data_IF_361100667554
#
_entry.id   IF_361100667554
#
_cell.length_a   1.000
_cell.length_b   1.000
_cell.length_c   1.000
_cell.angle_alpha   90.00
_cell.angle_beta   90.00
_cell.angle_gamma   90.00
#
_symmetry.space_group_name_H-M   'P 1'
#
loop_
_entity.id
_entity.type
_entity.pdbx_description
1 polymer ?
#
# COMPACT_ATOMS: atom_id res chain seq x y z
N UNK A 1 18.65 10.75 -7.39
CA UNK A 1 17.28 10.85 -8.85
C UNK A 1 17.52 9.61 -9.22
N UNK A 2 18.73 8.90 -9.73
CA UNK A 2 19.22 8.04 -10.71
C UNK A 2 18.47 6.71 -9.99
N UNK A 3 18.77 6.51 -8.55
CA UNK A 3 18.37 5.37 -8.27
C UNK A 3 16.50 5.58 -8.00
N UNK A 4 15.92 6.43 -8.18
CA UNK A 4 14.17 6.54 -8.38
C UNK A 4 14.06 6.25 -9.60
N UNK A 5 14.52 6.34 -10.65
CA UNK A 5 14.56 5.87 -11.89
C UNK A 5 14.44 4.58 -12.38
N UNK A 6 15.53 4.11 -11.55
CA UNK A 6 15.84 2.66 -11.42
C UNK A 6 14.56 1.49 -10.96
N UNK A 7 14.32 2.13 -9.46
CA UNK A 7 12.82 1.73 -8.82
C UNK A 7 11.75 1.54 -9.81
N UNK A 8 11.41 2.73 -10.53
CA UNK A 8 10.28 2.99 -11.57
C UNK A 8 10.60 2.43 -12.73
N UNK A 9 11.91 1.98 -13.40
CA UNK A 9 11.72 1.12 -14.59
C UNK A 9 11.72 0.10 -13.94
N UNK A 10 12.40 -0.44 -12.80
CA UNK A 10 12.05 -2.21 -12.42
C UNK A 10 10.78 -2.33 -11.88
N UNK A 11 10.30 -1.80 -11.66
CA UNK A 11 8.73 -1.85 -11.01
C UNK A 11 7.99 -2.39 -12.33
N UNK A 12 8.23 -1.24 -13.55
CA UNK A 12 7.13 -0.95 -14.42
C UNK A 12 7.85 -2.18 -15.40
N UNK A 13 8.95 -3.05 -15.44
CA UNK A 13 9.33 -3.82 -16.28
C UNK A 13 9.40 -5.35 -15.69
N UNK A 14 8.89 -5.33 -14.03
CA UNK A 14 8.58 -6.72 -13.72
C UNK A 14 6.80 -6.37 -14.10
N UNK A 15 6.07 -5.21 -13.74
CA UNK A 15 4.43 -5.55 -13.87
C UNK A 15 4.51 -5.71 -15.82
N UNK A 16 5.23 -5.48 -16.44
CA UNK A 16 4.76 -5.45 -17.66
C UNK A 16 5.30 -6.91 -18.14
N UNK A 17 6.35 -7.60 -17.77
CA UNK A 17 6.58 -8.69 -18.34
C UNK A 17 5.39 -9.91 -17.11
N UNK A 18 4.65 -9.40 -16.24
CA UNK A 18 3.84 -10.46 -15.53
C UNK A 18 2.98 -10.48 -15.77
N UNK A 19 2.55 -9.61 -16.20
CA UNK A 19 1.41 -9.20 -16.16
C UNK A 19 0.37 -9.99 -17.28
N UNK A 20 0.63 -10.32 -18.68
CA UNK A 20 0.04 -11.18 -19.61
C UNK A 20 0.19 -12.65 -19.03
N UNK A 21 1.36 -13.31 -17.87
CA UNK A 21 0.75 -14.71 -17.39
C UNK A 21 -0.04 -14.82 -16.33
N UNK A 22 -0.35 -14.08 -15.64
CA UNK A 22 -1.60 -13.36 -14.56
C UNK A 22 -3.07 -13.46 -15.41
N UNK A 23 -2.68 -12.61 -16.52
CA UNK A 23 -3.98 -13.20 -17.20
C UNK A 23 -4.29 -14.08 -17.75
N UNK A 24 -3.55 -15.39 -18.10
CA UNK A 24 -3.75 -16.53 -18.41
C UNK A 24 -3.94 -17.25 -16.98
N UNK A 25 -3.30 -16.93 -15.97
CA UNK A 25 -3.61 -17.50 -14.77
C UNK A 25 -4.81 -17.09 -14.03
N UNK A 26 -5.32 -15.76 -14.23
CA UNK A 26 -6.96 -15.68 -14.10
C UNK A 26 -7.99 -16.29 -14.98
N UNK A 27 -7.82 -16.49 -16.23
CA UNK A 27 -8.79 -17.26 -16.75
C UNK A 27 -8.88 -18.63 -16.35
N UNK A 28 -7.59 -19.08 -16.13
CA UNK A 28 -8.04 -20.79 -16.23
C UNK A 28 -8.31 -21.09 -14.56
N UNK A 29 -8.11 -19.81 -13.82
CA UNK A 29 -8.63 -20.04 -12.45
C UNK A 29 -10.31 -19.49 -12.28
N UNK A 30 -10.28 -18.78 -13.04
CA UNK A 30 -11.97 -18.38 -13.23
C UNK A 30 -11.34 -16.94 -11.74
N UNK A 31 -10.76 -16.56 -11.86
CA UNK A 31 -10.36 -15.02 -11.37
C UNK A 31 -10.96 -13.89 -12.04
N UNK A 32 -11.41 -14.13 -12.94
CA UNK A 32 -12.68 -13.07 -14.08
C UNK A 32 -13.37 -12.14 -13.25
N UNK A 33 -13.72 -11.17 -13.57
CA UNK A 33 -14.88 -10.45 -13.85
C UNK A 33 -15.80 -10.26 -14.67
N UNK A 34 -16.77 -10.83 -14.91
CA UNK A 34 -17.90 -11.32 -15.88
C UNK A 34 -18.76 -10.05 -16.15
N UNK A 35 -19.33 -9.19 -17.60
CA UNK A 35 -19.97 -8.25 -17.83
C UNK A 35 -21.39 -8.71 -17.63
N UNK A 36 -21.69 -8.86 -16.84
CA UNK A 36 -23.57 -9.22 -16.16
C UNK A 36 -23.92 -8.45 -15.55
N UNK A 37 -23.79 -7.15 -15.19
CA UNK A 37 -24.80 -5.83 -14.31
C UNK A 37 -24.39 -4.52 -15.33
N UNK A 38 -25.49 -4.12 -15.48
CA UNK A 38 -25.76 -2.97 -16.46
C UNK A 38 -24.96 -1.67 -15.63
N UNK A 39 -24.27 -1.75 -14.60
CA UNK A 39 -23.28 -0.88 -13.51
C UNK A 39 -22.05 -0.89 -14.89
N UNK A 40 -21.94 -1.73 -15.11
CA UNK A 40 -20.43 -2.34 -15.62
C UNK A 40 -20.49 -1.93 -17.12
N UNK A 41 -19.23 -0.94 -17.44
CA UNK A 41 -18.90 -0.68 -18.48
C UNK A 41 -17.78 -1.19 -19.98
N UNK A 42 -17.63 -2.41 -18.97
CA UNK A 42 -16.83 -3.30 -19.75
C UNK A 42 -17.65 -4.49 -20.41
N UNK A 43 -16.69 -4.49 -21.69
CA UNK A 43 -17.37 -5.22 -22.78
C UNK A 43 -16.90 -7.06 -22.83
N UNK A 44 -15.63 -6.92 -21.90
CA UNK A 44 -14.92 -8.23 -22.02
C UNK A 44 -15.17 -8.48 -20.00
N UNK A 45 -14.64 -10.01 -20.25
CA UNK A 45 -14.08 -10.29 -19.23
C UNK A 45 -12.31 -10.32 -18.45
N UNK A 46 -12.77 -9.46 -17.77
CA UNK A 46 -11.28 -8.77 -16.72
C UNK A 46 -10.79 -9.35 -15.52
N UNK A 47 -9.69 -9.98 -15.62
CA UNK A 47 -9.37 -10.13 -14.41
C UNK A 47 -9.11 -9.40 -12.93
N UNK A 48 -9.53 -10.13 -12.00
CA UNK A 48 -9.66 -9.01 -10.67
C UNK A 48 -8.44 -9.03 -9.64
N UNK A 49 -6.99 -9.56 -10.25
CA UNK A 49 -6.19 -10.08 -9.24
C UNK A 49 -5.20 -8.72 -9.97
N UNK A 50 -5.08 -7.89 -10.57
CA UNK A 50 -4.35 -6.85 -11.12
C UNK A 50 -3.20 -6.07 -10.21
N UNK A 51 -4.29 -5.81 -9.13
CA UNK A 51 -3.35 -5.83 -7.55
C UNK A 51 -2.39 -6.52 -7.09
N UNK A 52 -2.67 -7.57 -7.21
CA UNK A 52 -1.21 -8.87 -6.59
C UNK A 52 -0.21 -8.10 -7.56
N UNK A 53 0.25 -7.87 -8.76
CA UNK A 53 1.19 -7.68 -9.70
C UNK A 53 1.88 -6.35 -8.85
N UNK A 54 0.61 -5.41 -8.96
CA UNK A 54 1.39 -4.02 -8.76
C UNK A 54 1.98 -3.83 -7.55
N UNK A 55 1.38 -4.95 -6.63
CA UNK A 55 2.12 -4.81 -5.10
C UNK A 55 3.59 -5.56 -5.04
N UNK A 56 3.16 -6.66 -5.84
CA UNK A 56 4.46 -7.52 -6.18
C UNK A 56 5.76 -7.18 -6.89
N UNK A 57 5.76 -6.22 -7.43
CA UNK A 57 6.59 -5.26 -8.11
C UNK A 57 7.18 -4.26 -7.38
N UNK A 58 6.19 -3.55 -6.73
CA UNK A 58 6.12 -2.44 -6.13
C UNK A 58 7.20 -2.61 -5.07
N UNK A 59 6.59 -4.14 -3.92
CA UNK A 59 7.60 -4.47 -3.35
C UNK A 59 9.08 -5.48 -3.34
N UNK A 60 9.53 -6.02 -4.73
CA UNK A 60 10.07 -6.20 -5.50
C UNK A 60 11.37 -5.37 -5.38
N UNK A 61 10.70 -4.35 -5.93
CA UNK A 61 11.73 -2.75 -6.80
C UNK A 61 12.32 -1.96 -5.35
N UNK A 62 11.43 -1.98 -4.96
CA UNK A 62 11.66 -1.16 -3.13
C UNK A 62 12.63 -2.05 -2.81
N UNK A 63 12.43 -3.39 -2.36
CA UNK A 63 13.41 -4.33 -1.84
C UNK A 63 14.95 -3.90 -2.57
N UNK A 64 14.95 -4.38 -3.68
CA UNK A 64 16.13 -4.66 -4.85
C UNK A 64 16.97 -2.80 -4.67
N UNK A 65 16.25 -1.77 -4.72
CA UNK A 65 16.92 -0.78 -4.77
C UNK A 65 16.76 0.16 -3.43
N UNK A 66 16.60 -0.89 -2.51
CA UNK A 66 16.70 -0.22 -0.94
C UNK A 66 18.43 -0.12 -0.11
N UNK A 67 18.79 1.11 -0.41
CA UNK A 67 20.37 1.59 -0.18
C UNK A 67 20.81 2.07 1.46
N UNK A 68 21.40 1.31 1.90
CA UNK A 68 21.90 1.78 3.04
C UNK A 68 23.66 2.16 2.75
N UNK A 69 24.08 2.22 1.69
CA UNK A 69 25.40 2.26 1.32
C UNK A 69 25.99 3.59 1.55
N UNK A 70 25.64 4.44 1.30
CA UNK A 70 25.83 5.86 1.63
C UNK A 70 25.75 6.21 2.91
N UNK A 71 25.20 5.44 3.63
CA UNK A 71 24.82 5.87 5.39
C UNK A 71 26.31 5.25 5.92
N UNK A 72 26.75 6.62 6.75
CA UNK A 72 27.70 6.45 7.39
C UNK A 72 27.77 5.98 9.31
N UNK A 73 26.63 6.54 9.62
CA UNK A 73 26.42 6.26 10.90
C UNK A 73 25.29 5.54 11.39
N UNK A 74 25.32 4.34 12.46
CA UNK A 74 25.39 3.16 12.31
C UNK A 74 23.39 3.88 13.21
N UNK A 75 23.18 4.72 13.60
CA UNK A 75 21.79 5.63 14.29
C UNK A 75 20.81 5.53 12.73
N UNK A 76 21.52 5.86 11.73
CA UNK A 76 21.12 6.36 10.65
C UNK A 76 20.16 5.63 9.76
N UNK A 77 21.52 4.16 9.74
CA UNK A 77 21.21 2.65 9.22
C UNK A 77 20.23 2.06 9.85
N UNK A 78 20.25 2.10 11.94
CA UNK A 78 19.10 1.68 12.08
C UNK A 78 17.71 2.33 12.32
N UNK A 79 17.46 3.63 12.07
CA UNK A 79 16.45 3.67 11.72
C UNK A 79 15.50 3.71 10.20
N UNK A 80 16.09 4.06 9.17
CA UNK A 80 16.15 3.45 7.98
C UNK A 80 15.94 2.05 7.88
N UNK A 81 16.29 1.08 8.23
CA UNK A 81 15.63 -0.52 8.21
C UNK A 81 14.75 -0.87 9.01
N UNK A 82 14.69 0.48 10.60
CA UNK A 82 13.27 -0.15 10.96
C UNK A 82 12.08 0.27 10.56
N UNK A 83 12.24 1.40 9.86
CA UNK A 83 10.87 1.45 8.83
C UNK A 83 11.12 1.02 7.37
N UNK A 84 11.99 0.89 6.92
CA UNK A 84 11.73 -0.54 6.11
C UNK A 84 10.47 -1.50 6.64
N UNK A 85 11.60 -2.00 7.39
CA UNK A 85 10.91 -3.42 8.35
C UNK A 85 9.52 -3.13 8.45
N UNK A 86 9.01 -2.00 8.87
CA UNK A 86 7.31 -1.37 9.52
C UNK A 86 6.73 -1.19 8.25
N UNK A 87 7.38 -0.62 7.15
CA UNK A 87 6.56 -0.55 6.23
C UNK A 87 6.32 -1.66 4.73
N UNK A 88 7.32 -2.46 5.33
CA UNK A 88 6.86 -3.75 4.57
C UNK A 88 5.98 -4.81 5.22
N UNK A 89 6.03 -5.16 6.35
CA UNK A 89 5.21 -5.59 7.58
C UNK A 89 3.96 -5.10 7.11
N UNK A 90 3.62 -3.87 7.49
CA UNK A 90 2.40 -2.88 7.33
C UNK A 90 1.77 -3.16 5.81
N UNK A 91 2.75 -2.97 4.94
CA UNK A 91 2.09 -3.24 3.53
C UNK A 91 1.87 -4.67 3.26
N UNK A 92 2.23 -5.78 4.13
CA UNK A 92 2.15 -6.99 3.73
C UNK A 92 0.38 -7.56 4.25
N UNK A 93 0.35 -6.70 5.56
CA UNK A 93 -0.89 -7.08 6.10
C UNK A 93 -2.23 -6.17 5.08
N UNK A 94 -1.74 -5.45 4.95
CA UNK A 94 -3.05 -4.57 3.95
C UNK A 94 -3.11 -5.23 2.50
N UNK A 95 -1.98 -5.98 1.50
CA UNK A 95 -2.29 -6.61 1.00
C UNK A 95 -2.95 -7.46 1.01
N UNK A 96 -2.87 -8.91 2.32
CA UNK A 96 -3.30 -10.01 2.46
C UNK A 96 -5.06 -9.39 2.64
N UNK A 97 -5.26 -8.58 3.26
CA UNK A 97 -6.79 -7.70 3.74
C UNK A 97 -7.50 -6.87 2.68
N UNK A 98 -6.89 -6.85 1.35
CA UNK A 98 -7.01 -6.35 -0.34
C UNK A 98 -7.44 -7.74 -1.30
N UNK A 99 -6.53 -8.50 -1.03
CA UNK A 99 -6.87 -9.74 -1.62
C UNK A 99 -7.72 -10.80 -1.22
N UNK A 100 -8.11 -11.09 0.41
CA UNK A 100 -9.12 -11.69 1.08
C UNK A 100 -10.49 -10.69 0.51
N UNK A 101 -10.18 -9.71 1.02
CA UNK A 101 -11.63 -8.39 0.27
C UNK A 101 -12.06 -8.87 -1.60
N UNK A 102 -11.03 -8.83 -2.23
CA UNK A 102 -10.97 -9.34 -3.76
C UNK A 102 -11.52 -10.59 -4.03
N UNK A 103 -11.16 -11.90 -3.47
CA UNK A 103 -11.38 -12.86 -3.79
C UNK A 103 -13.12 -13.60 -3.00
N UNK A 104 -12.95 -13.69 -1.47
CA UNK A 104 -14.14 -13.58 -0.69
C UNK A 104 -14.97 -12.67 -0.31
N UNK A 105 -14.97 -11.09 -0.37
CA UNK A 105 -15.59 -10.13 0.39
C UNK A 105 -15.26 -10.82 1.88
N UNK A 106 -15.10 -9.46 2.34
CA UNK A 106 -14.82 -9.03 3.95
C UNK A 106 -15.93 -8.16 4.64
N UNK A 107 -16.76 -7.74 5.55
CA UNK A 107 -17.23 -7.41 6.52
C UNK A 107 -16.54 -6.24 6.61
N UNK A 108 -17.30 -4.52 6.60
CA UNK A 108 -16.40 -2.96 6.09
C UNK A 108 -15.99 -3.34 7.90
N UNK A 109 -16.63 -3.56 8.69
CA UNK A 109 -16.01 -3.71 10.17
C UNK A 109 -14.84 -4.15 10.45
N UNK A 110 -14.52 -5.50 10.22
CA UNK A 110 -13.60 -5.98 9.70
C UNK A 110 -12.37 -5.42 8.93
N UNK A 111 -12.37 -4.98 7.76
CA UNK A 111 -11.43 -3.79 7.09
C UNK A 111 -11.47 -3.17 7.90
N UNK A 112 -11.76 -2.31 8.25
CA UNK A 112 -11.76 -1.22 8.94
C UNK A 112 -10.93 -1.61 10.25
N UNK A 113 -11.15 -2.88 11.36
CA UNK A 113 -10.25 -3.25 12.18
C UNK A 113 -8.69 -3.02 11.54
N UNK A 114 -8.74 -4.14 10.82
CA UNK A 114 -7.44 -4.19 9.99
C UNK A 114 -6.33 -2.96 9.79
N UNK A 115 -7.18 -2.29 8.85
CA UNK A 115 -6.58 -0.64 9.13
C UNK A 115 -6.07 -0.50 10.20
N UNK A 116 -6.98 0.13 10.97
CA UNK A 116 -6.75 0.46 12.42
C UNK A 116 -5.35 0.16 13.26
N UNK A 117 -5.51 -1.12 13.08
CA UNK A 117 -4.26 -2.30 13.38
C UNK A 117 -3.16 -1.70 13.03
N UNK A 118 -3.40 -1.54 11.26
CA UNK A 118 -2.20 -1.05 10.92
C UNK A 118 -1.34 0.20 11.06
N UNK A 119 -2.57 1.22 10.82
CA UNK A 119 -2.08 2.10 10.87
C UNK A 119 -1.67 2.71 12.69
N UNK A 120 -1.61 1.75 13.77
CA UNK A 120 -1.61 1.59 15.16
C UNK A 120 0.15 1.33 14.95
N UNK A 121 0.53 0.69 14.18
CA UNK A 121 1.64 -0.15 14.29
C UNK A 121 2.73 0.91 13.54
N UNK A 122 1.96 1.34 12.30
CA UNK A 122 2.76 2.58 11.71
C UNK A 122 3.06 3.67 12.44
N UNK A 123 2.30 3.92 13.39
CA UNK A 123 2.15 5.77 14.05
C UNK A 123 3.14 5.16 15.45
N UNK A 124 2.37 3.92 16.11
CA UNK A 124 3.36 3.47 17.34
C UNK A 124 4.68 2.87 17.45
N UNK A 125 4.54 2.11 16.70
CA UNK A 125 6.32 1.52 16.51
C UNK A 125 7.01 2.14 15.51
N UNK A 126 6.33 2.73 14.21
CA UNK A 126 7.11 3.37 13.44
C UNK A 126 7.48 4.92 13.66
N UNK A 127 6.87 5.44 14.52
CA UNK A 127 7.05 7.37 14.61
C UNK A 127 6.44 7.62 13.24
N UNK A 128 5.77 7.11 12.82
CA UNK A 128 5.60 7.38 11.08
C UNK A 128 3.98 7.85 11.01
N UNK A 129 4.48 9.39 11.74
CA UNK A 129 2.98 9.84 12.04
C UNK A 129 2.95 11.46 11.53
N UNK A 130 2.10 12.43 11.58
CA UNK A 130 1.63 13.80 11.35
C UNK A 130 2.46 14.68 12.72
N UNK A 131 2.99 15.04 12.68
CA UNK A 131 3.93 15.78 13.77
C UNK A 131 3.17 17.47 14.20
N UNK A 132 2.83 17.78 12.69
CA UNK A 132 2.55 19.11 12.51
C UNK A 132 1.82 19.68 11.57
N UNK A 133 1.37 20.45 11.43
CA UNK A 133 0.48 21.32 10.15
C UNK A 133 1.55 22.42 9.86
N UNK A 134 2.58 22.76 9.68
CA UNK A 134 3.63 23.22 9.23
C UNK A 134 3.10 24.84 8.89
N UNK A 135 2.08 25.41 10.40
CA UNK A 135 1.98 26.61 9.78
C UNK A 135 0.57 26.80 9.08
N UNK A 136 -0.31 25.54 8.88
CA UNK A 136 -1.52 25.44 8.45
C UNK A 136 -2.53 25.63 9.65
N UNK A 137 -3.08 27.06 9.68
CA UNK A 137 -3.62 27.40 11.33
C UNK A 137 -3.25 27.92 12.50
N UNK A 138 -1.71 28.73 11.49
CA UNK A 138 -0.55 29.17 12.21
C UNK A 138 -0.51 27.83 13.61
N UNK A 139 -0.61 26.37 13.28
CA UNK A 139 0.05 25.81 14.01
C UNK A 139 0.87 25.17 13.59
N UNK A 140 2.40 24.78 13.76
CA UNK A 140 3.75 24.27 13.54
C UNK A 140 3.47 22.74 14.02
N UNK A 141 3.30 22.42 15.76
CA UNK A 141 3.14 21.51 16.45
C UNK A 141 1.87 20.87 17.05
N UNK A 142 1.82 19.76 16.56
CA UNK A 142 0.40 19.08 17.59
C UNK A 142 0.95 18.71 18.68
N UNK A 143 0.41 18.77 19.99
CA UNK A 143 0.24 17.29 21.05
C UNK A 143 0.57 16.21 20.77
N UNK A 144 0.84 14.82 21.27
CA UNK A 144 1.43 13.93 20.63
C UNK A 144 -0.12 13.11 20.34
N UNK A 145 -0.87 13.28 21.63
CA UNK A 145 -1.91 12.84 21.12
C UNK A 145 -3.09 13.33 19.97
N UNK A 146 -2.75 14.41 19.64
CA UNK A 146 -3.55 15.05 18.65
C UNK A 146 -2.72 14.93 17.33
N UNK A 147 -1.44 14.31 17.10
CA UNK A 147 -0.36 13.61 16.18
C UNK A 147 -1.00 12.11 16.26
N UNK A 148 -1.25 11.65 17.01
CA UNK A 148 -1.58 10.08 16.71
C UNK A 148 -3.14 10.25 16.06
N UNK A 149 -4.07 10.81 17.16
CA UNK A 149 -5.87 10.70 16.21
C UNK A 149 -5.45 11.12 14.22
N UNK A 150 -4.83 12.44 14.84
CA UNK A 150 -4.76 12.76 13.10
C UNK A 150 -4.07 12.10 12.11
N UNK A 151 -3.10 11.28 12.01
CA UNK A 151 -2.11 10.61 11.30
C UNK A 151 -3.52 9.20 11.41
N UNK A 152 -3.99 8.86 12.44
CA UNK A 152 -4.76 7.14 12.25
C UNK A 152 -5.86 7.81 11.27
N UNK A 153 -6.74 8.83 11.57
CA UNK A 153 -7.73 9.47 10.57
C UNK A 153 -7.29 9.44 9.47
N UNK A 154 -6.06 10.07 9.21
CA UNK A 154 -5.65 10.95 7.79
C UNK A 154 -5.70 9.35 7.10
N UNK A 155 -4.85 8.24 7.51
CA UNK A 155 -4.10 7.29 7.32
C UNK A 155 -5.48 6.16 6.96
N UNK A 156 -6.66 6.14 7.80
CA UNK A 156 -8.11 5.45 7.62
C UNK A 156 -8.83 6.19 6.42
N UNK A 157 -8.87 7.29 6.24
CA UNK A 157 -9.84 8.02 4.82
C UNK A 157 -8.98 7.71 3.98
N UNK A 158 -7.73 8.04 3.72
CA UNK A 158 -7.49 7.94 2.43
C UNK A 158 -7.26 6.50 1.75
N UNK A 159 -6.95 5.56 2.37
CA UNK A 159 -6.80 4.10 2.11
C UNK A 159 -8.41 3.53 1.66
N UNK A 160 -9.69 3.95 2.73
CA UNK A 160 -10.69 4.01 2.37
C UNK A 160 -11.65 4.68 1.24
N UNK A 161 -10.80 5.91 0.92
CA UNK A 161 -11.04 7.00 -0.11
C UNK A 161 -10.87 6.22 -1.64
N UNK A 162 -9.57 5.89 -1.33
CA UNK A 162 -8.87 5.41 -2.76
C UNK A 162 -9.51 4.15 -3.34
N UNK A 163 -10.18 3.10 -1.97
CA UNK A 163 -11.26 1.84 -2.31
C UNK A 163 -12.43 2.08 -2.77
N UNK A 164 -12.91 3.13 -2.75
CA UNK A 164 -14.37 3.83 -2.73
C UNK A 164 -14.49 4.53 -4.18
N UNK A 165 -13.17 4.98 -4.41
CA UNK A 165 -12.80 5.46 -5.61
C UNK A 165 -12.66 4.47 -7.16
N UNK A 166 -11.83 3.58 -6.65
CA UNK A 166 -11.72 2.60 -7.52
C UNK A 166 -12.74 1.27 -8.22
N UNK A 167 -13.28 1.53 -6.89
CA UNK A 167 -14.84 0.12 -7.15
C UNK A 167 -16.14 0.68 -7.63
#
# INVERSE_FOLDING_TARGET
MVLLILVFITAFVVVLYTTPALIKVAILKNLIDLPSEDRKIHKRAIPTIGGIIIYAATLFSFSLWFNIDDLHDYSQIYESVKEFKIIIATSLVLFFVGVKDDIIGTAPVKKLFAHVVVGLILILMGDIRITGLHGVFFVERIPEWGSIFLSLFTYIVVVNAMNLIDG
#
